data_IF_886938962248
#
_entry.id   IF_886938962248
#
_cell.length_a   1.000
_cell.length_b   1.000
_cell.length_c   1.000
_cell.angle_alpha   90.00
_cell.angle_beta   90.00
_cell.angle_gamma   90.00
#
_symmetry.space_group_name_H-M   'P 1'
#
loop_
_entity.id
_entity.type
_entity.pdbx_description
1 polymer ?
#
# COMPACT_ATOMS: atom_id res chain seq x y z
N UNK A 1 20.90 -2.98 -13.18
CA UNK A 1 21.02 -4.45 -13.88
C UNK A 1 22.59 -4.96 -13.57
N UNK A 2 23.06 -5.90 -13.41
CA UNK A 2 23.97 -6.14 -13.61
C UNK A 2 24.70 -7.02 -15.04
N UNK A 3 25.91 -6.78 -15.45
CA UNK A 3 26.45 -7.21 -16.98
C UNK A 3 25.70 -8.56 -17.14
N UNK A 4 25.86 -9.63 -16.41
CA UNK A 4 25.48 -11.10 -16.53
C UNK A 4 24.13 -10.98 -16.56
N UNK A 5 22.99 -9.93 -16.20
CA UNK A 5 21.73 -10.41 -15.97
C UNK A 5 21.73 -9.64 -17.62
N UNK A 6 22.48 -8.73 -18.20
CA UNK A 6 21.73 -8.44 -19.52
C UNK A 6 22.32 -9.42 -20.37
N UNK A 7 24.05 -9.79 -19.85
CA UNK A 7 24.44 -11.23 -21.26
C UNK A 7 23.00 -12.08 -21.11
N UNK A 8 22.58 -12.71 -20.08
CA UNK A 8 21.59 -14.18 -19.50
C UNK A 8 20.31 -13.47 -20.56
N UNK A 9 20.27 -12.45 -20.83
CA UNK A 9 18.89 -11.85 -21.47
C UNK A 9 18.92 -11.52 -22.69
N UNK A 10 20.11 -11.31 -23.33
CA UNK A 10 20.17 -10.51 -24.56
C UNK A 10 20.53 -12.09 -25.29
N UNK A 11 21.02 -13.33 -24.74
CA UNK A 11 21.62 -14.38 -25.30
C UNK A 11 20.36 -15.39 -25.12
N UNK A 12 19.35 -14.93 -24.18
CA UNK A 12 18.14 -15.54 -24.30
C UNK A 12 17.04 -15.62 -25.44
N UNK A 13 17.21 -14.13 -25.64
CA UNK A 13 16.41 -13.76 -27.18
C UNK A 13 16.94 -13.70 -28.21
N UNK A 14 18.50 -13.87 -28.60
CA UNK A 14 19.32 -14.10 -29.69
C UNK A 14 18.73 -15.62 -30.12
N UNK A 15 19.27 -16.21 -28.70
CA UNK A 15 18.67 -18.25 -29.00
C UNK A 15 17.65 -18.14 -29.25
N UNK A 16 16.46 -17.44 -29.08
CA UNK A 16 14.97 -17.34 -29.76
C UNK A 16 14.50 -17.17 -30.97
N UNK A 17 15.28 -16.29 -31.59
CA UNK A 17 15.54 -15.42 -33.23
C UNK A 17 16.38 -16.49 -33.54
N UNK A 18 17.14 -16.80 -33.42
CA UNK A 18 18.39 -16.96 -34.38
C UNK A 18 18.40 -19.07 -34.01
N UNK A 19 17.94 -19.10 -32.95
CA UNK A 19 17.85 -20.87 -33.37
C UNK A 19 19.30 -21.51 -32.43
N UNK A 20 20.09 -20.38 -31.97
CA UNK A 20 21.29 -20.80 -31.95
C UNK A 20 21.67 -20.78 -29.79
N UNK A 21 22.21 -21.43 -29.51
CA UNK A 21 22.98 -21.26 -28.07
C UNK A 21 23.93 -20.55 -28.01
N UNK A 22 24.76 -19.53 -26.95
CA UNK A 22 25.71 -19.19 -26.23
C UNK A 22 26.07 -18.34 -27.52
N UNK A 23 25.79 -17.27 -28.14
CA UNK A 23 26.23 -16.64 -29.61
C UNK A 23 26.86 -15.15 -28.68
N UNK A 24 26.67 -15.00 -27.83
CA UNK A 24 27.36 -13.66 -27.16
C UNK A 24 28.30 -14.22 -25.98
N UNK A 25 29.30 -13.73 -25.68
CA UNK A 25 30.22 -13.92 -24.71
C UNK A 25 29.89 -12.96 -23.39
N UNK A 26 30.08 -13.33 -22.73
CA UNK A 26 30.03 -12.59 -21.12
C UNK A 26 30.36 -11.98 -20.70
N UNK A 27 31.43 -11.63 -21.27
CA UNK A 27 32.38 -9.81 -21.55
C UNK A 27 31.71 -9.00 -22.29
N UNK A 28 30.40 -9.80 -23.41
CA UNK A 28 29.74 -8.71 -24.44
C UNK A 28 31.21 -8.50 -25.64
N UNK A 29 31.90 -8.73 -25.40
CA UNK A 29 33.60 -8.58 -26.43
C UNK A 29 32.77 -8.35 -27.77
N UNK A 30 31.84 -9.77 -28.26
CA UNK A 30 31.46 -9.86 -29.53
C UNK A 30 30.06 -9.05 -29.79
N UNK A 31 29.18 -7.83 -29.42
CA UNK A 31 28.74 -7.32 -29.22
C UNK A 31 28.19 -7.01 -30.60
N UNK A 32 29.19 -6.37 -31.17
CA UNK A 32 29.04 -5.74 -32.68
C UNK A 32 29.15 -6.69 -33.62
N UNK A 33 29.71 -7.45 -33.83
CA UNK A 33 29.46 -8.94 -34.42
C UNK A 33 28.07 -9.72 -34.30
N UNK A 34 27.83 -9.86 -33.30
CA UNK A 34 26.56 -10.42 -33.44
C UNK A 34 25.50 -9.54 -33.72
N UNK A 35 25.18 -8.35 -33.44
CA UNK A 35 24.55 -7.04 -33.59
C UNK A 35 24.70 -7.07 -35.55
N UNK A 36 25.31 -7.38 -36.30
CA UNK A 36 25.70 -7.58 -37.63
C UNK A 36 24.98 -8.71 -38.06
N UNK A 37 25.07 -10.15 -37.41
CA UNK A 37 24.83 -11.34 -37.62
C UNK A 37 22.95 -11.19 -37.53
N UNK A 38 22.19 -10.64 -36.34
CA UNK A 38 21.28 -10.20 -36.06
C UNK A 38 20.50 -9.61 -37.10
N UNK A 39 20.87 -7.88 -37.23
CA UNK A 39 20.35 -7.70 -38.74
C UNK A 39 20.32 -7.54 -39.35
N UNK A 40 21.20 -8.44 -40.34
CA UNK A 40 21.16 -9.58 -41.73
C UNK A 40 20.13 -10.30 -41.88
N UNK A 41 20.09 -10.94 -40.92
CA UNK A 41 19.24 -12.23 -40.66
C UNK A 41 17.91 -12.33 -40.14
N UNK A 42 17.61 -10.68 -39.44
CA UNK A 42 16.53 -11.01 -38.71
C UNK A 42 15.82 -9.70 -38.58
N UNK A 43 14.15 -9.70 -38.84
CA UNK A 43 13.21 -8.80 -38.91
C UNK A 43 13.82 -7.89 -37.35
N UNK A 44 14.42 -6.24 -37.63
CA UNK A 44 14.51 -6.23 -36.08
C UNK A 44 13.14 -5.66 -35.63
N UNK A 45 11.42 -5.92 -36.00
CA UNK A 45 10.79 -5.77 -35.27
C UNK A 45 10.61 -7.11 -34.32
N UNK A 46 11.22 -8.40 -34.77
CA UNK A 46 10.64 -9.57 -34.08
C UNK A 46 11.49 -9.63 -32.85
N UNK A 47 12.67 -8.55 -33.19
CA UNK A 47 14.06 -9.18 -32.26
C UNK A 47 13.60 -7.88 -31.19
N UNK A 48 12.79 -6.89 -31.48
CA UNK A 48 12.58 -5.93 -30.63
C UNK A 48 11.51 -6.45 -29.78
N UNK A 49 9.99 -6.92 -30.21
CA UNK A 49 9.03 -7.78 -30.10
C UNK A 49 9.87 -8.62 -28.54
N UNK A 50 10.80 -9.89 -28.91
CA UNK A 50 10.98 -10.56 -27.85
C UNK A 50 12.19 -10.18 -26.93
N UNK A 51 12.98 -8.77 -26.93
CA UNK A 51 13.72 -8.00 -26.14
C UNK A 51 12.25 -7.16 -25.08
N UNK A 52 11.46 -6.65 -25.68
CA UNK A 52 10.64 -5.71 -24.84
C UNK A 52 10.01 -6.81 -24.18
N UNK A 53 9.19 -7.81 -24.25
CA UNK A 53 9.00 -9.15 -23.38
C UNK A 53 10.22 -9.58 -22.58
N UNK A 54 11.43 -10.02 -22.77
CA UNK A 54 11.99 -10.35 -21.66
C UNK A 54 12.40 -9.37 -20.92
N UNK A 55 12.74 -8.29 -21.05
CA UNK A 55 12.54 -7.25 -20.14
C UNK A 55 11.61 -7.24 -19.06
N UNK A 56 10.62 -7.17 -20.04
CA UNK A 56 8.95 -6.81 -18.78
C UNK A 56 9.53 -8.38 -18.13
N UNK A 57 9.25 -9.43 -18.75
CA UNK A 57 9.42 -10.59 -17.75
C UNK A 57 10.55 -10.20 -16.85
N UNK A 58 11.64 -9.82 -17.11
CA UNK A 58 13.12 -9.71 -16.29
C UNK A 58 12.52 -9.05 -14.80
N UNK A 59 11.86 -7.90 -15.46
CA UNK A 59 11.52 -6.51 -14.17
C UNK A 59 10.05 -7.25 -13.67
N UNK A 60 9.38 -7.98 -14.22
CA UNK A 60 7.97 -8.80 -13.40
C UNK A 60 8.85 -9.50 -12.10
N UNK A 61 9.58 -10.32 -11.85
CA UNK A 61 10.17 -11.46 -11.62
C UNK A 61 11.19 -11.00 -10.41
N UNK A 62 12.16 -10.09 -10.95
CA UNK A 62 13.12 -10.12 -10.02
C UNK A 62 12.93 -8.60 -9.05
N UNK A 63 11.70 -8.04 -9.42
CA UNK A 63 11.26 -6.65 -8.53
C UNK A 63 11.17 -7.15 -7.28
N UNK A 64 11.92 -6.46 -6.34
CA UNK A 64 11.34 -6.57 -5.15
C UNK A 64 10.92 -4.81 -4.99
N UNK A 65 9.64 -5.21 -4.01
CA UNK A 65 8.88 -3.86 -3.42
C UNK A 65 9.98 -3.09 -2.90
N UNK A 66 10.13 -1.70 -2.56
CA UNK A 66 11.02 -1.04 -2.40
C UNK A 66 10.36 0.74 -1.26
N UNK A 67 8.83 -0.05 -1.82
CA UNK A 67 7.68 1.21 -1.20
C UNK A 67 7.82 1.41 0.31
N UNK A 68 7.04 2.47 0.68
CA UNK A 68 7.04 3.20 1.92
C UNK A 68 6.03 2.66 3.01
N UNK A 69 5.29 1.53 2.36
CA UNK A 69 4.32 0.87 3.25
C UNK A 69 4.48 -0.34 2.63
N UNK A 70 5.58 -1.45 2.46
CA UNK A 70 5.60 -2.93 2.11
C UNK A 70 4.45 -3.91 2.87
N UNK A 71 3.54 -3.44 4.27
CA UNK A 71 2.78 -3.79 4.95
C UNK A 71 1.71 -4.28 4.16
N UNK A 72 1.38 -3.40 3.11
CA UNK A 72 0.19 -3.34 2.51
C UNK A 72 0.15 -4.20 1.38
N UNK A 73 1.30 -4.20 0.58
CA UNK A 73 1.30 -5.39 -0.33
C UNK A 73 1.06 -6.52 -0.08
N UNK A 74 0.18 -7.18 -0.44
CA UNK A 74 -0.27 -8.82 0.00
C UNK A 74 0.25 -9.72 -1.88
N UNK A 75 0.62 -10.75 -1.88
CA UNK A 75 0.65 -11.86 -2.69
C UNK A 75 -0.16 -11.43 -3.98
N UNK A 76 0.08 -11.94 -4.87
CA UNK A 76 -0.98 -11.76 -6.00
C UNK A 76 -2.16 -13.01 -5.60
N UNK A 77 -3.36 -12.57 -6.14
CA UNK A 77 -4.36 -13.54 -6.05
C UNK A 77 -4.22 -14.60 -6.87
N UNK A 78 -4.27 -15.73 -6.61
CA UNK A 78 -4.03 -16.84 -7.75
C UNK A 78 -5.59 -17.08 -8.26
N UNK A 79 -5.45 -16.99 -9.85
CA UNK A 79 -6.60 -17.26 -10.24
C UNK A 79 -8.12 -16.72 -10.15
N UNK A 80 -8.11 -15.32 -9.88
CA UNK A 80 -9.57 -14.15 -10.15
C UNK A 80 -9.23 -13.26 -10.34
N UNK A 81 -10.04 -12.09 -10.65
CA UNK A 81 -9.94 -10.75 -9.77
C UNK A 81 -10.44 -10.52 -8.76
N UNK A 82 -11.47 -11.20 -8.33
CA UNK A 82 -12.06 -11.47 -6.91
C UNK A 82 -11.74 -11.79 -5.96
N UNK A 83 -11.31 -11.12 -4.70
CA UNK A 83 -10.87 -11.84 -3.41
C UNK A 83 -12.36 -11.46 -2.57
N UNK A 84 -12.73 -13.44 -2.27
CA UNK A 84 -13.82 -13.45 -1.13
C UNK A 84 -13.04 -13.85 0.18
N UNK A 85 -13.78 -12.99 1.13
CA UNK A 85 -13.63 -12.91 2.30
C UNK A 85 -14.86 -13.52 3.15
N UNK A 86 -14.90 -14.73 3.41
CA UNK A 86 -15.96 -15.20 4.63
C UNK A 86 -15.77 -14.92 6.21
N UNK A 87 -16.42 -14.33 6.66
CA UNK A 87 -16.76 -14.30 8.14
C UNK A 87 -17.60 -14.80 8.90
N UNK A 88 -17.38 -15.68 9.78
CA UNK A 88 -18.44 -15.98 10.65
C UNK A 88 -18.72 -15.12 12.09
N UNK A 89 -19.94 -14.88 12.70
CA UNK A 89 -20.00 -14.33 13.41
C UNK A 89 -20.04 -14.90 14.63
N UNK A 90 -19.48 -14.56 16.13
CA UNK A 90 -19.49 -15.44 17.20
C UNK A 90 -20.80 -15.54 17.51
N UNK A 91 -20.55 -17.06 17.75
CA UNK A 91 -21.92 -17.54 18.32
C UNK A 91 -21.85 -17.13 20.08
N UNK A 92 -23.31 -16.38 20.35
CA UNK A 92 -23.42 -16.58 21.91
C UNK A 92 -23.36 -17.11 22.78
N UNK A 93 -22.42 -17.46 24.06
CA UNK A 93 -21.93 -18.38 25.02
C UNK A 93 -23.30 -17.79 25.97
N UNK A 94 -23.68 -18.88 26.43
CA UNK A 94 -24.91 -18.64 27.31
C UNK A 94 -24.39 -19.59 28.72
N UNK A 95 -24.73 -18.74 30.28
CA UNK A 95 -24.25 -19.80 31.22
C UNK A 95 -25.18 -20.93 31.46
N UNK A 96 -24.96 -21.98 31.04
CA UNK A 96 -25.41 -23.56 31.73
C UNK A 96 -26.10 -23.76 32.77
N UNK A 97 -27.54 -23.67 33.07
CA UNK A 97 -28.64 -24.15 34.32
C UNK A 97 -28.21 -25.22 34.98
N UNK A 98 -27.37 -25.83 34.11
CA UNK A 98 -27.44 -27.95 34.62
C UNK A 98 -27.42 -27.97 36.48
N UNK A 99 -26.92 -26.72 36.78
CA UNK A 99 -26.30 -27.22 38.64
C UNK A 99 -28.24 -26.40 39.34
N UNK A 100 -28.97 -25.94 38.52
CA UNK A 100 -30.05 -25.04 38.40
C UNK A 100 -31.53 -25.22 38.12
N UNK A 101 -31.66 -26.51 37.74
CA UNK A 101 -32.68 -27.57 36.85
C UNK A 101 -33.85 -27.17 37.70
N UNK A 102 -35.11 -26.11 36.98
CA UNK A 102 -35.93 -25.65 37.84
C UNK A 102 -37.28 -26.91 37.37
N UNK A 103 -38.11 -27.86 38.29
CA UNK A 103 -38.67 -28.86 38.13
C UNK A 103 -40.48 -28.26 37.03
N UNK A 104 -40.27 -28.74 35.65
CA UNK A 104 -41.58 -28.05 35.10
C UNK A 104 -41.01 -27.87 33.68
N UNK A 105 -39.85 -26.98 33.81
CA UNK A 105 -38.99 -26.39 32.54
C UNK A 105 -38.84 -27.45 31.42
N UNK A 106 -39.24 -27.19 30.43
CA UNK A 106 -38.70 -28.11 29.27
C UNK A 106 -37.10 -27.51 28.46
N UNK A 107 -36.30 -28.65 28.69
CA UNK A 107 -34.90 -28.48 28.13
C UNK A 107 -34.90 -29.17 26.73
N UNK A 108 -35.18 -28.29 25.96
CA UNK A 108 -35.27 -28.92 24.09
C UNK A 108 -33.94 -29.38 23.74
N UNK A 109 -33.53 -30.31 23.64
CA UNK A 109 -31.94 -30.84 23.32
C UNK A 109 -31.87 -30.81 21.64
N UNK A 110 -32.88 -30.17 21.14
CA UNK A 110 -33.13 -30.76 19.52
C UNK A 110 -33.19 -29.15 18.95
N UNK A 111 -32.55 -28.24 19.70
CA UNK A 111 -32.40 -26.83 19.19
C UNK A 111 -31.34 -26.50 18.09
N UNK A 112 -31.48 -26.12 17.08
CA UNK A 112 -30.82 -25.93 15.97
C UNK A 112 -30.02 -24.81 15.96
N UNK A 113 -28.74 -24.15 16.42
CA UNK A 113 -28.42 -22.79 16.22
C UNK A 113 -27.70 -22.59 15.11
N UNK A 114 -28.23 -22.18 14.12
CA UNK A 114 -27.59 -21.55 12.98
C UNK A 114 -26.53 -20.51 13.12
N UNK A 115 -25.32 -20.42 12.65
CA UNK A 115 -24.25 -20.05 12.69
C UNK A 115 -24.50 -18.53 11.34
N UNK A 116 -24.42 -17.58 12.00
CA UNK A 116 -24.72 -16.38 10.96
C UNK A 116 -23.38 -15.93 10.39
N UNK A 117 -22.85 -16.13 9.27
CA UNK A 117 -21.77 -16.36 8.09
C UNK A 117 -22.34 -15.19 7.14
N UNK A 118 -21.08 -14.21 7.05
CA UNK A 118 -21.19 -13.15 6.12
C UNK A 118 -20.07 -13.75 4.94
N UNK A 119 -20.39 -13.33 3.82
CA UNK A 119 -19.19 -13.52 2.47
C UNK A 119 -18.88 -11.87 2.21
N UNK A 120 -17.82 -11.50 1.97
CA UNK A 120 -17.94 -10.09 1.29
C UNK A 120 -16.96 -10.63 0.30
N UNK A 121 -16.92 -9.58 -1.20
CA UNK A 121 -16.37 -9.88 -2.39
C UNK A 121 -15.41 -8.68 -2.97
N UNK A 122 -14.44 -8.72 -2.99
CA UNK A 122 -13.31 -7.76 -3.34
C UNK A 122 -13.28 -7.26 -4.86
N UNK A 123 -13.67 -6.56 -5.68
CA UNK A 123 -13.47 -6.80 -7.38
C UNK A 123 -12.60 -5.67 -7.91
N UNK A 124 -12.62 -4.60 -7.13
CA UNK A 124 -11.87 -3.47 -7.31
C UNK A 124 -10.94 -3.48 -8.04
N UNK A 125 -10.08 -3.03 -9.09
CA UNK A 125 -9.07 -3.34 -9.61
C UNK A 125 -8.28 -1.62 -10.41
N UNK A 126 -7.43 -1.67 -10.86
CA UNK A 126 -6.90 -0.44 -11.74
C UNK A 126 -5.74 -1.16 -12.26
N UNK A 127 -5.26 -0.64 -13.76
CA UNK A 127 -4.77 -1.26 -14.52
C UNK A 127 -4.26 0.02 -14.70
N UNK A 128 -2.30 -0.41 -14.39
CA UNK A 128 -1.54 0.62 -14.82
C UNK A 128 -0.88 0.65 -16.18
N UNK A 129 -0.36 1.42 -16.60
CA UNK A 129 0.30 1.54 -17.97
C UNK A 129 1.51 2.16 -18.36
N UNK A 130 2.82 1.50 -18.65
CA UNK A 130 4.12 2.21 -18.75
C UNK A 130 3.97 2.51 -20.45
N UNK A 131 3.94 3.80 -20.79
CA UNK A 131 4.75 3.47 -22.44
C UNK A 131 5.88 3.70 -22.25
N UNK A 132 6.37 3.40 -23.36
CA UNK A 132 8.03 3.43 -23.80
C UNK A 132 8.41 3.23 -25.23
N UNK A 133 8.68 4.52 -25.80
CA UNK A 133 9.00 4.27 -27.34
C UNK A 133 10.69 4.24 -27.69
N UNK A 134 10.82 4.24 -28.48
CA UNK A 134 12.50 4.44 -28.91
C UNK A 134 12.33 3.71 -30.83
N UNK A 135 13.25 4.19 -31.33
CA UNK A 135 13.80 4.20 -32.74
C UNK A 135 14.14 2.84 -33.19
N UNK A 136 14.08 2.26 -34.23
CA UNK A 136 15.16 1.32 -34.57
C UNK A 136 16.55 1.75 -34.72
N UNK A 137 16.75 2.50 -35.12
CA UNK A 137 18.31 3.52 -34.81
C UNK A 137 18.57 3.35 -33.60
N UNK A 138 17.97 3.99 -32.97
CA UNK A 138 18.41 3.28 -31.09
C UNK A 138 18.78 2.01 -31.09
N UNK A 139 18.18 1.07 -31.88
CA UNK A 139 18.45 -0.38 -31.20
C UNK A 139 19.34 -0.39 -32.06
N UNK A 140 20.04 -0.11 -33.18
CA UNK A 140 21.08 -0.37 -34.16
C UNK A 140 21.91 -0.28 -33.60
N UNK A 141 21.73 0.90 -32.96
CA UNK A 141 22.98 1.94 -32.56
C UNK A 141 23.96 1.36 -30.86
N UNK A 142 22.68 0.91 -30.33
CA UNK A 142 23.05 0.12 -28.95
C UNK A 142 23.79 -1.38 -29.27
N UNK A 143 23.94 -2.11 -30.22
CA UNK A 143 24.55 -3.07 -31.33
C UNK A 143 26.14 -2.19 -31.15
N UNK A 144 26.88 -1.00 -31.05
CA UNK A 144 27.70 -0.52 -31.69
C UNK A 144 29.00 -0.79 -30.33
N UNK A 145 28.82 -0.64 -29.36
CA UNK A 145 29.66 -1.31 -28.18
C UNK A 145 29.19 -2.03 -26.98
N UNK A 146 29.75 -3.29 -26.28
CA UNK A 146 29.09 -3.34 -24.97
C UNK A 146 28.81 -2.41 -24.43
N UNK A 147 29.11 -1.33 -23.89
CA UNK A 147 28.66 -0.10 -23.21
C UNK A 147 27.57 0.56 -23.50
N UNK A 148 27.62 1.13 -24.76
CA UNK A 148 26.05 0.95 -25.28
C UNK A 148 25.01 0.39 -25.36
N UNK A 149 24.61 -1.20 -25.69
CA UNK A 149 24.21 -2.55 -25.30
C UNK A 149 23.85 -2.33 -23.68
N UNK A 150 24.61 -2.09 -22.97
CA UNK A 150 24.13 -2.08 -21.50
C UNK A 150 23.58 -1.00 -20.92
N UNK A 151 23.61 0.15 -21.27
CA UNK A 151 23.24 1.26 -20.97
C UNK A 151 21.82 1.68 -21.92
N UNK A 152 21.73 1.09 -23.07
CA UNK A 152 20.19 0.84 -23.74
C UNK A 152 19.35 -0.01 -23.03
N UNK A 153 19.87 -1.03 -22.21
CA UNK A 153 19.35 -2.23 -21.71
C UNK A 153 18.83 -1.45 -20.09
N UNK A 154 19.31 -1.32 -19.74
CA UNK A 154 19.52 -0.63 -18.09
C UNK A 154 18.47 0.48 -18.13
N UNK A 155 18.81 1.27 -19.47
CA UNK A 155 17.62 2.71 -19.24
C UNK A 155 16.08 1.67 -19.34
N UNK A 156 16.05 1.15 -20.65
CA UNK A 156 14.49 0.31 -20.26
C UNK A 156 14.20 -0.21 -19.03
N UNK A 157 14.86 -0.99 -18.96
CA UNK A 157 14.56 -1.25 -17.40
C UNK A 157 14.36 -1.28 -16.09
N UNK A 158 14.97 0.59 -15.79
CA UNK A 158 14.86 1.46 -14.90
C UNK A 158 13.86 2.26 -15.44
N UNK A 159 13.38 2.36 -16.22
CA UNK A 159 12.32 3.22 -16.44
C UNK A 159 10.95 2.30 -16.17
N UNK A 160 11.11 1.46 -16.69
CA UNK A 160 9.77 0.29 -16.16
C UNK A 160 9.91 0.26 -15.11
N UNK A 161 10.65 -0.45 -13.92
CA UNK A 161 11.16 -0.48 -12.52
C UNK A 161 10.44 0.93 -11.73
N UNK A 162 11.15 1.76 -12.14
CA UNK A 162 10.65 3.16 -11.48
C UNK A 162 9.22 3.31 -11.58
N UNK A 163 8.63 3.80 -12.67
CA UNK A 163 7.19 4.08 -13.04
C UNK A 163 6.43 3.02 -12.07
N UNK A 164 6.33 1.75 -12.80
CA UNK A 164 5.89 0.68 -11.80
C UNK A 164 5.86 0.82 -10.34
N UNK A 165 7.45 1.34 -9.76
CA UNK A 165 7.08 1.34 -7.82
C UNK A 165 6.34 2.42 -7.76
N UNK A 166 6.61 3.64 -8.44
CA UNK A 166 5.99 4.90 -7.94
C UNK A 166 4.21 4.70 -8.18
N UNK A 167 3.97 4.36 -9.16
CA UNK A 167 2.33 3.54 -9.46
C UNK A 167 2.01 3.00 -7.92
N UNK A 168 2.56 2.21 -7.51
CA UNK A 168 2.24 1.14 -6.39
C UNK A 168 2.44 1.60 -5.26
N UNK A 169 2.88 2.56 -4.87
CA UNK A 169 3.15 3.04 -4.03
C UNK A 169 2.00 4.09 -4.42
N UNK A 170 1.89 4.86 -4.70
CA UNK A 170 0.41 5.88 -5.00
C UNK A 170 -1.07 5.10 -5.12
N UNK A 171 -1.02 3.62 -5.52
CA UNK A 171 -2.72 2.79 -5.17
C UNK A 171 -2.44 2.63 -3.49
N UNK A 172 -1.08 2.24 -2.97
CA UNK A 172 -1.10 1.64 -1.36
C UNK A 172 -1.49 3.44 -0.74
N UNK A 173 -0.95 4.20 -1.24
CA UNK A 173 -1.17 5.30 0.16
C UNK A 173 -2.78 6.23 -0.46
N UNK A 174 -3.06 5.80 -1.64
CA UNK A 174 -4.62 5.80 -2.07
C UNK A 174 -5.29 4.99 -1.06
N UNK A 175 -4.80 3.40 -0.82
CA UNK A 175 -5.70 2.97 -0.40
C UNK A 175 -5.69 3.53 1.39
N UNK A 176 -5.15 3.65 1.82
CA UNK A 176 -4.67 4.16 2.84
C UNK A 176 -5.35 5.28 3.80
N UNK A 177 -5.42 6.25 2.44
CA UNK A 177 -6.11 7.42 2.65
C UNK A 177 -7.75 7.35 2.23
N UNK A 178 -8.46 6.13 1.65
CA UNK A 178 -9.81 5.93 1.61
C UNK A 178 -10.36 5.48 2.97
N UNK A 179 -9.53 4.93 3.44
CA UNK A 179 -9.58 4.08 4.67
C UNK A 179 -9.52 5.34 5.68
N UNK A 180 -8.36 6.11 5.77
CA UNK A 180 -8.46 6.95 6.78
C UNK A 180 -9.52 8.28 6.76
N UNK A 181 -10.18 8.18 5.62
CA UNK A 181 -11.56 9.04 5.13
C UNK A 181 -12.70 8.73 5.61
N UNK A 182 -12.95 7.62 5.44
CA UNK A 182 -14.01 6.61 6.05
C UNK A 182 -14.11 6.52 7.18
N UNK A 183 -12.75 6.44 7.86
CA UNK A 183 -12.83 6.39 9.62
C UNK A 183 -13.47 7.35 10.32
N UNK A 184 -12.62 8.84 9.66
CA UNK A 184 -12.84 10.05 10.28
C UNK A 184 -14.58 10.42 9.86
N UNK A 185 -14.47 10.21 9.15
CA UNK A 185 -16.30 10.66 9.03
C UNK A 185 -17.05 9.59 9.46
N UNK A 186 -16.64 8.07 9.49
CA UNK A 186 -18.08 7.35 10.21
C UNK A 186 -17.58 7.06 11.70
N UNK A 187 -16.59 8.24 12.59
CA UNK A 187 -16.51 7.74 13.96
C UNK A 187 -17.10 9.39 14.52
N UNK A 188 -18.34 8.81 15.22
CA UNK A 188 -19.35 9.73 15.98
C UNK A 188 -18.14 9.92 17.88
N UNK A 189 -17.90 8.83 17.90
CA UNK A 189 -17.43 8.41 19.22
C UNK A 189 -16.01 8.98 19.50
N UNK A 190 -15.16 9.84 18.77
CA UNK A 190 -13.87 9.59 18.89
C UNK A 190 -12.89 8.73 19.27
N UNK A 191 -13.23 7.30 18.81
CA UNK A 191 -12.74 5.88 19.31
C UNK A 191 -11.62 5.78 18.29
N UNK A 192 -12.26 5.70 17.38
CA UNK A 192 -11.70 5.23 15.70
C UNK A 192 -10.46 6.28 14.94
N UNK A 193 -11.14 7.38 15.42
CA UNK A 193 -10.59 8.71 14.51
C UNK A 193 -10.17 9.54 16.06
N UNK A 194 -8.78 9.31 16.73
CA UNK A 194 -8.61 10.29 17.97
C UNK A 194 -7.76 11.58 17.81
N UNK A 195 -8.27 12.18 17.95
CA UNK A 195 -8.05 13.54 18.38
C UNK A 195 -6.91 13.85 19.82
N UNK A 196 -5.83 13.72 19.50
CA UNK A 196 -4.61 13.30 20.25
C UNK A 196 -4.04 14.72 21.18
N UNK A 197 -4.30 16.05 20.09
CA UNK A 197 -4.30 16.89 21.03
C UNK A 197 -5.53 17.57 21.54
N UNK A 198 -6.91 17.49 21.11
CA UNK A 198 -7.72 17.79 22.03
C UNK A 198 -8.12 16.90 23.32
N UNK A 199 -7.41 15.41 23.31
CA UNK A 199 -7.49 15.29 24.40
C UNK A 199 -6.27 15.08 25.78
N UNK A 200 -5.54 15.19 24.56
CA UNK A 200 -4.00 16.31 25.73
C UNK A 200 -4.77 17.49 26.58
N UNK A 201 -5.22 18.31 25.34
CA UNK A 201 -5.46 19.51 26.39
C UNK A 201 -6.45 19.57 27.74
N UNK A 202 -7.39 18.78 27.07
CA UNK A 202 -8.96 18.50 28.09
C UNK A 202 -7.92 17.69 29.27
N UNK A 203 -7.03 16.73 29.00
CA UNK A 203 -6.53 15.95 30.45
C UNK A 203 -5.54 16.85 31.46
N UNK A 204 -4.66 17.98 30.56
CA UNK A 204 -3.84 19.25 31.47
C UNK A 204 -5.10 19.92 31.81
N UNK A 205 -6.13 20.30 31.21
CA UNK A 205 -6.96 21.18 31.79
C UNK A 205 -6.87 22.85 31.02
N UNK A 206 -6.07 22.53 30.18
CA UNK A 206 -5.30 23.40 29.37
C UNK A 206 -6.48 24.25 28.29
N UNK A 207 -6.80 25.67 28.41
CA UNK A 207 -7.88 26.62 28.32
C UNK A 207 -7.35 27.99 27.93
N UNK A 208 -7.92 28.43 26.81
CA UNK A 208 -7.45 30.16 26.35
C UNK A 208 -6.09 29.97 25.55
N UNK A 209 -5.86 31.30 26.47
CA UNK A 209 -4.28 31.26 25.78
C UNK A 209 -3.24 30.21 25.78
N UNK A 210 -3.33 29.53 26.91
CA UNK A 210 -2.18 28.09 27.32
C UNK A 210 -2.90 26.90 26.86
N UNK A 211 -3.54 26.60 25.68
CA UNK A 211 -4.34 25.80 24.74
C UNK A 211 -2.62 25.02 23.73
N UNK A 212 -2.10 24.10 23.79
CA UNK A 212 -1.25 23.67 23.01
C UNK A 212 -2.24 23.42 21.60
N UNK A 213 -1.22 24.13 20.77
CA UNK A 213 -1.80 24.13 19.42
C UNK A 213 -1.08 23.18 18.33
N UNK A 214 -1.67 22.51 17.43
CA UNK A 214 -1.03 21.76 16.33
C UNK A 214 0.52 22.14 15.79
N UNK A 215 0.38 23.22 15.69
CA UNK A 215 1.78 24.17 15.26
C UNK A 215 2.95 23.84 16.06
N UNK A 216 2.56 23.71 17.07
CA UNK A 216 3.54 23.56 18.62
C UNK A 216 3.44 22.27 19.12
N UNK A 217 2.58 21.22 18.64
CA UNK A 217 2.27 19.53 19.08
C UNK A 217 3.77 18.95 19.19
N UNK A 218 4.50 19.05 17.88
CA UNK A 218 5.61 18.31 17.77
C UNK A 218 6.45 18.76 18.52
N UNK A 219 6.50 19.84 18.70
CA UNK A 219 7.80 19.96 19.52
C UNK A 219 7.49 20.37 21.00
N UNK A 220 6.59 20.43 21.60
CA UNK A 220 6.35 19.42 23.00
C UNK A 220 6.65 18.44 23.35
N UNK A 221 7.86 17.96 24.31
CA UNK A 221 8.10 16.63 24.70
C UNK A 221 6.75 16.10 25.60
N UNK A 222 5.95 16.89 26.49
CA UNK A 222 5.06 16.68 27.36
C UNK A 222 3.78 15.77 26.33
N UNK A 223 3.29 16.85 25.24
CA UNK A 223 2.36 16.20 24.81
C UNK A 223 3.34 14.86 23.53
N UNK A 224 4.33 14.76 22.71
CA UNK A 224 5.04 13.67 22.70
C UNK A 224 4.95 12.22 23.43
N UNK A 225 5.49 12.27 24.70
CA UNK A 225 5.28 11.66 25.68
C UNK A 225 3.52 11.27 25.34
N UNK A 226 2.86 11.73 26.20
CA UNK A 226 1.53 11.27 26.05
C UNK A 226 0.97 10.72 25.14
N UNK A 227 1.29 11.35 23.36
CA UNK A 227 1.24 10.93 21.96
C UNK A 227 1.48 9.32 22.02
N UNK A 228 2.74 9.12 22.30
CA UNK A 228 3.45 7.55 22.15
C UNK A 228 2.68 6.40 23.17
N UNK A 229 2.53 7.35 24.51
CA UNK A 229 1.55 6.36 25.24
C UNK A 229 -0.15 5.81 24.94
N UNK A 230 -0.21 6.79 24.55
CA UNK A 230 -1.49 6.43 23.76
C UNK A 230 -1.75 5.16 22.32
N UNK A 231 -0.67 5.98 21.89
CA UNK A 231 -0.52 4.49 20.83
C UNK A 231 -0.07 3.25 21.45
N UNK A 232 0.50 3.21 22.02
CA UNK A 232 1.42 1.69 22.97
C UNK A 232 -0.18 1.31 23.39
N UNK A 233 -1.13 2.59 24.07
CA UNK A 233 -2.30 1.70 24.91
C UNK A 233 -3.20 1.35 23.78
N UNK A 234 -3.42 1.92 22.38
CA UNK A 234 -4.04 1.26 21.57
C UNK A 234 -3.92 0.07 20.86
N UNK A 235 -2.32 -0.25 21.09
CA UNK A 235 -2.00 -1.55 20.40
C UNK A 235 -2.41 -2.65 21.42
N UNK A 236 -2.50 -2.20 22.29
CA UNK A 236 -2.58 -3.36 23.38
C UNK A 236 -4.33 -3.72 23.24
N UNK A 237 -5.13 -2.49 23.07
CA UNK A 237 -6.63 -2.44 23.08
C UNK A 237 -7.01 -2.96 22.11
N UNK A 238 -6.73 -3.23 20.85
CA UNK A 238 -6.80 -3.47 19.47
C UNK A 238 -6.37 -5.17 20.10
N UNK A 239 -5.33 -5.59 20.82
CA UNK A 239 -5.77 -7.18 21.04
C UNK A 239 -6.61 -7.94 21.53
N UNK A 240 -7.59 -7.35 22.29
CA UNK A 240 -8.54 -7.26 23.22
C UNK A 240 -10.20 -7.11 22.07
N UNK A 241 -10.56 -8.38 22.20
CA UNK A 241 -12.01 -8.24 21.28
C UNK A 241 -12.49 -7.29 21.40
N UNK A 242 -13.08 -6.42 20.81
CA UNK A 242 -14.10 -5.41 20.60
C UNK A 242 -14.54 -5.59 19.73
N UNK A 243 -15.97 -4.14 19.48
CA UNK A 243 -16.60 -3.48 18.66
C UNK A 243 -16.48 -2.53 18.43
N UNK A 244 -15.18 -1.97 19.02
CA UNK A 244 -15.47 -0.03 19.00
C UNK A 244 -14.40 0.25 17.85
N UNK A 245 -13.50 -0.89 17.11
CA UNK A 245 -11.94 -0.07 16.55
C UNK A 245 -12.43 -0.27 15.40
N UNK A 246 -13.55 -0.81 15.01
CA UNK A 246 -13.99 -1.33 13.35
C UNK A 246 -15.38 -0.02 13.13
N UNK A 247 -15.57 -0.05 11.83
CA UNK A 247 -16.82 1.08 11.54
C UNK A 247 -18.23 -0.56 11.16
N UNK A 248 -17.89 -1.51 11.02
CA UNK A 248 -18.84 -2.77 10.54
C UNK A 248 -19.32 -2.58 11.92
N UNK A 249 -18.94 -2.45 13.68
CA UNK A 249 -18.70 -2.92 14.60
C UNK A 249 -19.46 -4.20 14.81
N UNK A 250 -18.49 -5.29 14.28
CA UNK A 250 -18.10 -6.08 14.07
C UNK A 250 -16.90 -6.83 15.39
N UNK A 251 -17.40 -8.29 16.15
CA UNK A 251 -16.17 -8.76 16.91
C UNK A 251 -15.05 -8.67 16.59
N UNK A 252 -14.19 -8.16 16.55
CA UNK A 252 -12.60 -8.05 16.29
C UNK A 252 -11.55 -7.72 17.26
N UNK A 253 -10.68 -8.80 17.17
CA UNK A 253 -9.55 -8.49 17.85
C UNK A 253 -8.18 -8.45 16.66
N UNK A 254 -7.06 -7.85 17.07
CA UNK A 254 -6.12 -7.55 16.09
C UNK A 254 -4.88 -8.20 16.92
N UNK A 255 -4.53 -9.21 16.28
CA UNK A 255 -2.64 -10.07 17.18
C UNK A 255 -1.90 -9.14 17.01
N UNK A 256 -0.82 -9.52 17.34
CA UNK A 256 0.66 -8.31 17.55
C UNK A 256 1.11 -8.56 16.24
N UNK A 257 1.24 -9.75 16.01
CA UNK A 257 1.99 -9.94 14.35
C UNK A 257 0.95 -9.62 13.25
N UNK A 258 -0.71 -9.30 13.36
CA UNK A 258 -1.23 -8.86 11.94
C UNK A 258 -1.95 -7.33 12.60
N UNK A 259 -0.84 -6.54 13.28
CA UNK A 259 -0.54 -5.27 13.77
C UNK A 259 0.06 -4.83 12.77
N UNK A 260 -0.18 -3.61 11.96
CA UNK A 260 0.18 -2.75 10.90
C UNK A 260 0.10 -1.50 11.52
N UNK A 261 1.62 -0.63 11.59
CA UNK A 261 1.31 0.43 12.58
C UNK A 261 2.57 1.82 11.51
N UNK A 262 1.17 2.76 10.79
CA UNK A 262 2.14 3.29 9.59
C UNK A 262 2.45 4.96 10.57
N UNK A 263 3.62 5.26 10.78
CA UNK A 263 3.29 6.72 11.08
C UNK A 263 4.43 7.81 10.45
N UNK A 264 3.77 9.31 10.32
CA UNK A 264 4.40 10.19 9.77
C UNK A 264 5.50 10.86 10.14
N UNK A 265 6.76 10.79 9.58
CA UNK A 265 8.09 11.12 9.77
C UNK A 265 8.23 11.89 10.67
N UNK A 266 7.40 13.11 10.30
CA UNK A 266 7.62 14.62 11.20
C UNK A 266 7.28 13.78 12.37
N UNK A 267 6.61 12.70 13.07
CA UNK A 267 6.09 12.43 14.17
C UNK A 267 7.52 11.53 14.81
N UNK A 268 7.82 10.81 14.03
CA UNK A 268 8.70 9.55 14.44
C UNK A 268 10.16 10.17 14.71
N UNK A 269 10.18 11.73 13.76
CA UNK A 269 11.58 12.34 14.18
C UNK A 269 11.51 12.93 15.52
N UNK A 270 9.87 13.83 15.56
CA UNK A 270 10.37 14.54 17.00
C UNK A 270 10.22 13.90 17.87
N UNK A 271 9.24 12.94 18.08
CA UNK A 271 9.58 11.65 19.04
C UNK A 271 11.00 11.52 19.81
N UNK A 272 11.62 10.91 18.77
CA UNK A 272 13.03 9.99 18.57
C UNK A 272 14.51 11.45 18.75
N UNK A 273 14.32 12.89 18.41
CA UNK A 273 14.67 13.43 19.07
C UNK A 273 14.57 13.97 20.48
N UNK A 274 13.31 14.47 20.71
CA UNK A 274 12.76 14.69 22.34
C UNK A 274 12.38 14.01 23.27
N UNK A 275 12.47 12.75 23.09
CA UNK A 275 12.51 11.34 24.04
C UNK A 275 13.76 11.04 24.38
N UNK A 276 14.13 10.67 23.30
CA UNK A 276 15.47 9.89 23.33
C UNK A 276 16.85 10.60 23.83
N UNK A 277 16.69 12.10 23.56
CA UNK A 277 17.58 12.92 23.96
C UNK A 277 17.45 13.52 25.33
N UNK A 278 16.37 13.17 25.42
CA UNK A 278 16.19 13.71 27.54
C UNK A 278 15.81 12.34 28.70
N UNK A 279 16.10 11.62 27.70
CA UNK A 279 16.44 10.07 28.83
C UNK A 279 17.55 9.14 28.94
N UNK A 280 18.38 9.10 30.13
CA UNK A 280 19.31 8.16 30.08
C UNK A 280 19.04 6.74 30.24
N UNK A 281 17.81 6.54 29.90
CA UNK A 281 17.19 5.07 29.58
C UNK A 281 16.57 4.94 28.36
N UNK A 282 17.01 4.62 27.39
CA UNK A 282 15.97 4.51 26.02
C UNK A 282 15.32 3.91 26.10
N UNK A 283 15.12 2.74 27.15
CA UNK A 283 14.39 1.69 26.85
C UNK A 283 12.57 1.58 27.30
N UNK A 284 12.31 3.05 27.95
CA UNK A 284 11.09 3.32 28.98
C UNK A 284 10.07 4.19 28.02
N UNK A 285 10.67 4.31 26.64
CA UNK A 285 10.01 4.76 25.43
C UNK A 285 10.19 4.46 24.35
N UNK A 286 9.77 3.26 23.74
CA UNK A 286 9.68 2.78 22.79
C UNK A 286 8.52 2.69 22.02
N UNK A 287 8.96 4.00 20.63
CA UNK A 287 7.60 3.20 20.13
C UNK A 287 7.38 2.19 19.42
N UNK A 288 6.17 1.37 18.98
CA UNK A 288 5.89 0.20 18.44
C UNK A 288 6.40 0.16 17.15
N UNK A 289 7.01 -0.86 17.06
CA UNK A 289 7.48 -1.07 15.24
C UNK A 289 6.70 -0.52 13.99
N UNK A 290 7.26 0.04 14.29
CA UNK A 290 6.33 1.14 12.93
C UNK A 290 6.61 1.31 11.82
N UNK A 291 5.82 1.61 10.23
CA UNK A 291 6.63 2.05 8.92
C UNK A 291 6.95 3.39 8.85
N UNK A 292 7.27 4.44 8.38
CA UNK A 292 7.18 5.69 8.14
C UNK A 292 6.59 5.68 7.04
N UNK A 293 6.19 7.63 6.95
CA UNK A 293 5.63 7.95 5.81
C UNK A 293 6.14 9.20 5.99
N UNK A 294 6.68 9.61 4.79
CA UNK A 294 7.27 11.11 4.96
C UNK A 294 6.31 12.59 5.13
N UNK A 295 4.90 12.45 4.45
CA UNK A 295 3.82 12.70 4.12
C UNK A 295 2.66 12.20 3.53
N UNK A 296 1.69 11.90 4.05
CA UNK A 296 -0.12 11.52 3.72
C UNK A 296 -0.33 12.45 2.07
N UNK A 297 -0.14 11.88 0.84
CA UNK A 297 -0.77 12.05 -0.51
C UNK A 297 -2.12 12.30 -0.51
N UNK A 298 -2.47 12.80 -1.10
CA UNK A 298 -3.84 13.49 -1.79
C UNK A 298 -4.37 12.45 -2.42
N UNK A 299 -5.61 12.11 -2.37
CA UNK A 299 -6.57 10.95 -2.47
C UNK A 299 -6.67 10.53 -4.10
N UNK A 300 -5.50 11.44 -4.90
CA UNK A 300 -5.22 11.35 -6.51
C UNK A 300 -5.23 9.94 -6.91
N UNK A 301 -5.51 9.99 -8.56
CA UNK A 301 -4.91 8.39 -9.38
C UNK A 301 -3.62 8.50 -9.59
N UNK A 302 -2.92 9.90 -9.78
CA UNK A 302 -1.82 10.29 -9.91
C UNK A 302 -0.60 10.39 -8.92
N UNK A 303 0.48 9.75 -8.91
CA UNK A 303 1.79 10.34 -7.93
C UNK A 303 1.90 11.78 -7.66
N UNK A 304 1.06 12.01 -6.31
CA UNK A 304 1.50 13.47 -6.23
C UNK A 304 2.47 13.85 -5.22
N UNK A 305 3.33 14.76 -6.04
CA UNK A 305 4.55 15.27 -5.49
C UNK A 305 4.70 16.52 -4.68
N UNK A 306 3.20 16.85 -3.78
CA UNK A 306 3.16 18.08 -2.84
C UNK A 306 3.47 17.26 -1.31
N UNK A 307 3.88 18.49 -0.98
CA UNK A 307 4.10 18.33 0.38
C UNK A 307 3.73 18.35 1.39
N UNK A 308 2.47 18.27 1.25
CA UNK A 308 1.42 18.34 2.25
C UNK A 308 0.67 17.30 2.59
N UNK A 309 0.71 17.44 3.78
CA UNK A 309 -0.51 16.05 4.62
C UNK A 309 -1.22 16.13 4.52
N UNK A 310 -2.23 16.77 3.80
CA UNK A 310 -3.72 16.90 3.02
C UNK A 310 -4.07 15.80 2.40
N UNK A 311 -5.34 15.23 3.37
CA UNK A 311 -5.65 14.05 2.48
C UNK A 311 -7.29 14.49 2.33
N UNK A 312 -7.26 14.47 1.12
CA UNK A 312 -8.90 14.90 0.57
C UNK A 312 -9.02 13.59 -0.56
N UNK A 313 -10.20 13.07 -0.20
CA UNK A 313 -11.15 11.78 -0.61
C UNK A 313 -12.53 11.75 -0.93
N UNK A 314 -12.89 11.39 -1.90
CA UNK A 314 -14.24 11.82 -1.99
C UNK A 314 -14.76 9.96 -2.10
N UNK A 315 -15.68 10.10 -0.72
CA UNK A 315 -16.36 8.75 -0.48
C UNK A 315 -17.58 8.08 -0.52
N UNK A 316 -18.25 7.49 -0.73
CA UNK A 316 -19.48 6.50 -0.93
C UNK A 316 -20.19 7.09 0.42
N UNK A 317 -21.42 7.47 0.04
CA UNK A 317 -22.51 7.27 1.57
C UNK A 317 -22.69 5.63 1.92
N UNK A 318 -22.91 5.46 2.94
CA UNK A 318 -23.43 4.31 3.17
C UNK A 318 -24.82 3.68 2.90
N UNK A 319 -25.95 4.50 2.57
CA UNK A 319 -26.81 3.94 2.01
C UNK A 319 -28.01 4.14 0.64
N UNK A 320 -26.65 3.41 -0.34
CA UNK A 320 -27.25 3.14 -1.54
C UNK A 320 -27.64 4.40 -2.41
N UNK A 321 -27.05 5.48 -1.75
CA UNK A 321 -28.07 6.59 -2.54
C UNK A 321 -26.20 7.19 -3.53
N UNK A 322 -26.37 7.30 -4.42
CA UNK A 322 -25.31 7.93 -5.34
C UNK A 322 -24.70 9.24 -4.80
N UNK A 323 -25.01 9.24 -3.49
CA UNK A 323 -24.29 10.88 -2.63
C UNK A 323 -22.81 10.77 -2.72
N UNK A 324 -21.86 10.89 -3.64
CA UNK A 324 -20.67 10.81 -2.65
C UNK A 324 -20.15 12.05 -1.98
N UNK A 325 -19.32 12.04 -0.99
CA UNK A 325 -19.16 13.02 -0.11
C UNK A 325 -17.50 13.30 -0.08
N UNK A 326 -17.01 14.25 -0.20
CA UNK A 326 -15.66 14.89 -0.09
C UNK A 326 -15.31 15.21 1.50
N UNK A 327 -14.42 14.28 1.86
CA UNK A 327 -13.65 14.43 3.41
C UNK A 327 -12.35 14.94 3.27
N UNK A 328 -12.03 15.94 4.02
CA UNK A 328 -10.93 16.72 3.60
C UNK A 328 -10.64 16.10 5.34
N UNK A 329 -9.23 15.62 5.49
CA UNK A 329 -8.59 15.43 6.73
C UNK A 329 -6.93 15.58 7.00
N UNK A 330 -6.60 16.70 7.65
CA UNK A 330 -5.00 17.02 8.16
C UNK A 330 -4.84 16.55 9.44
N UNK A 331 -3.48 17.15 10.11
CA UNK A 331 -2.69 16.47 11.07
C UNK A 331 -2.82 15.54 11.36
N UNK A 332 -2.71 14.31 10.36
CA UNK A 332 -2.93 12.54 10.45
C UNK A 332 -1.43 12.04 11.30
N UNK A 333 -1.08 11.97 11.84
CA UNK A 333 0.25 11.58 12.73
C UNK A 333 0.50 10.20 12.66
N UNK A 334 -0.16 9.34 12.53
CA UNK A 334 -0.03 7.71 12.41
C UNK A 334 -1.66 6.93 12.37
N UNK A 335 -2.14 5.78 11.71
CA UNK A 335 -2.58 5.40 11.50
C UNK A 335 -1.92 3.54 12.31
N UNK A 336 -2.98 2.95 12.46
CA UNK A 336 -2.99 1.35 13.48
C UNK A 336 -4.00 0.61 12.53
N UNK A 337 -3.99 -0.36 11.91
CA UNK A 337 -4.68 -1.44 11.12
C UNK A 337 -4.15 -2.69 11.41
N UNK A 338 -5.12 -3.67 11.26
CA UNK A 338 -5.36 -5.20 10.84
C UNK A 338 -5.00 -5.47 9.71
N UNK A 339 -3.83 -5.98 9.34
CA UNK A 339 -3.45 -6.81 8.28
C UNK A 339 -4.29 -6.87 6.94
N UNK A 340 -5.43 -7.52 7.60
CA UNK A 340 -6.81 -7.72 6.52
C UNK A 340 -7.90 -6.82 6.73
N UNK A 341 -7.54 -5.31 7.10
CA UNK A 341 -8.33 -4.28 7.03
C UNK A 341 -7.87 -3.57 5.64
N UNK A 342 -6.97 -3.82 4.93
CA UNK A 342 -7.17 -3.04 3.43
C UNK A 342 -5.54 -4.14 2.89
N UNK A 343 -5.85 -3.88 1.74
CA UNK A 343 -4.80 -4.93 1.01
C UNK A 343 -4.46 -3.51 -0.68
N UNK A 344 -3.16 -3.94 -1.85
CA UNK A 344 -3.14 -4.09 -2.44
C UNK A 344 -2.16 -5.33 -3.10
N UNK A 345 -2.50 -5.75 -3.96
CA UNK A 345 -2.15 -7.13 -4.47
C UNK A 345 -1.97 -6.79 -6.53
N UNK A 346 -0.89 -7.39 -6.90
CA UNK A 346 -0.60 -7.65 -8.06
C UNK A 346 -1.14 -8.40 -8.57
N UNK A 347 -1.30 -8.23 -10.01
CA UNK A 347 -3.10 -9.14 -10.47
C UNK A 347 -1.70 -10.11 -11.66
N UNK A 348 -2.52 -9.20 -13.21
CA UNK A 348 -1.77 -9.71 -14.16
C UNK A 348 -0.72 -8.84 -14.92
N UNK A 349 0.06 -9.11 -15.45
CA UNK A 349 1.32 -8.10 -16.23
C UNK A 349 1.08 -8.56 -17.42
N UNK A 350 1.36 -7.95 -18.89
CA UNK A 350 1.33 -8.01 -19.87
C UNK A 350 2.21 -6.80 -20.62
N UNK A 351 2.52 -7.28 -21.44
CA UNK A 351 3.50 -6.05 -22.67
C UNK A 351 3.04 -6.32 -24.14
N UNK A 352 2.43 -5.17 -24.11
CA UNK A 352 1.95 -4.97 -26.03
C UNK A 352 3.29 -4.10 -26.76
N UNK A 353 3.47 -4.80 -28.15
CA UNK A 353 4.67 -3.62 -28.26
C UNK A 353 3.79 -3.69 -30.05
N UNK A 354 3.95 -2.06 -30.40
CA UNK A 354 3.13 -1.77 -31.88
C UNK A 354 4.69 -1.28 -32.71
N UNK A 355 4.50 -1.78 -34.02
CA UNK A 355 5.53 -0.92 -34.73
C UNK A 355 4.88 0.72 -35.51
N UNK A 356 5.91 1.35 -35.95
CA UNK A 356 5.43 2.66 -36.73
C UNK A 356 6.67 2.42 -38.00
N UNK A 357 5.66 2.18 -39.43
CA UNK A 357 7.17 1.93 -40.35
C UNK A 357 7.54 3.74 -41.10
N UNK A 358 6.12 4.33 -40.73
CA UNK A 358 6.33 5.79 -41.28
C UNK A 358 7.43 6.48 -40.89
N UNK A 359 7.48 6.56 -39.46
CA UNK A 359 8.44 7.03 -38.25
C UNK A 359 9.63 6.18 -37.83
N UNK A 360 9.87 4.81 -38.14
CA UNK A 360 10.72 3.49 -37.76
C UNK A 360 11.03 3.72 -36.22
N UNK A 361 10.06 3.70 -35.86
CA UNK A 361 9.86 3.47 -34.11
C UNK A 361 8.82 2.44 -33.58
N UNK A 362 9.34 1.88 -32.19
CA UNK A 362 8.35 0.90 -31.89
C UNK A 362 7.90 1.88 -30.05
N UNK A 363 6.33 1.54 -30.46
CA UNK A 363 5.83 1.80 -29.07
C UNK A 363 5.53 0.54 -28.07
N UNK A 364 5.94 0.93 -27.54
CA UNK A 364 5.96 -0.53 -26.32
C UNK A 364 5.15 0.18 -25.03
N UNK A 365 3.58 -0.79 -24.56
CA UNK A 365 3.36 -0.84 -22.94
C UNK A 365 3.25 -2.08 -22.22
N UNK A 366 4.36 -1.37 -20.77
CA UNK A 366 4.06 -2.50 -19.80
C UNK A 366 2.47 -2.18 -19.54
N UNK A 367 1.76 -3.31 -19.18
CA UNK A 367 1.07 -3.19 -18.60
C UNK A 367 0.94 -4.14 -17.32
N UNK A 368 0.13 -3.64 -15.93
CA UNK A 368 0.25 -4.08 -15.10
C UNK A 368 -1.08 -4.12 -14.09
N UNK A 369 -1.85 -5.18 -13.91
CA UNK A 369 -3.06 -5.06 -12.68
C UNK A 369 -3.24 -4.95 -11.37
N UNK A 370 -3.15 -4.36 -10.62
CA UNK A 370 -3.34 -4.13 -8.98
C UNK A 370 -5.10 -3.92 -9.00
N UNK A 371 -5.39 -5.33 -7.86
CA UNK A 371 -6.17 -5.37 -7.29
C UNK A 371 -6.21 -4.37 -5.27
N UNK A 372 -6.89 -4.15 -5.41
CA UNK A 372 -6.89 -3.31 -3.50
C UNK A 372 -8.10 -3.23 -3.01
N UNK A 373 -8.20 -3.24 -1.96
CA UNK A 373 -9.83 -3.11 -1.26
C UNK A 373 -9.21 -2.83 -0.37
N UNK A 374 -10.63 -2.39 0.75
CA UNK A 374 -10.60 -1.92 2.35
C UNK A 374 -11.94 -2.57 3.01
N UNK A 375 -11.98 -2.89 4.23
CA UNK A 375 -12.66 -3.68 4.74
C UNK A 375 -13.14 -2.68 5.70
N UNK A 376 -14.00 -2.43 6.10
CA UNK A 376 -14.78 -2.14 7.19
C UNK A 376 -14.93 -1.95 8.64
N UNK A 377 -15.03 -3.62 8.48
CA UNK A 377 -15.46 -4.60 9.65
C UNK A 377 -14.17 -5.19 9.83
N UNK A 378 -12.64 -4.83 10.07
CA UNK A 378 -11.92 -5.24 10.13
C UNK A 378 -11.25 -3.26 11.15
N UNK A 379 -10.28 -4.04 12.04
CA UNK A 379 -10.02 -3.07 12.80
C UNK A 379 -8.91 -1.90 12.26
N UNK A 380 -9.32 -0.96 12.65
CA UNK A 380 -8.80 0.38 11.86
C UNK A 380 -8.73 1.73 12.85
N UNK A 381 -7.87 2.07 13.16
CA UNK A 381 -7.71 3.36 13.83
C UNK A 381 -6.64 4.96 13.36
N UNK A 382 -7.05 5.87 13.97
CA UNK A 382 -6.44 6.96 12.78
C UNK A 382 -6.24 8.19 14.11
N UNK A 383 -4.94 8.51 13.67
CA UNK A 383 -4.61 8.80 15.12
C UNK A 383 -4.34 10.88 14.52
N UNK A 384 -5.12 11.87 14.90
CA UNK A 384 -4.61 13.36 14.39
C UNK A 384 -4.49 14.09 15.45
N UNK A 385 -3.78 15.38 15.26
CA UNK A 385 -3.59 16.12 15.79
C UNK A 385 -4.43 17.62 14.90
N UNK A 386 -5.36 17.94 15.64
CA UNK A 386 -6.57 19.28 15.20
C UNK A 386 -6.47 20.16 16.41
N UNK A 387 -6.23 21.49 15.84
CA UNK A 387 -6.95 22.32 16.73
C UNK A 387 -8.34 22.42 17.58
N UNK A 388 -8.77 22.43 18.57
CA UNK A 388 -10.32 22.76 19.14
C UNK A 388 -11.57 23.67 18.52
N UNK A 389 -10.52 24.89 17.52
CA UNK A 389 -10.91 25.77 17.65
C UNK A 389 -11.75 25.81 15.70
N UNK A 390 -10.94 24.56 15.38
CA UNK A 390 -11.43 24.31 13.83
C UNK A 390 -12.97 23.44 13.88
N UNK A 391 -13.85 23.98 14.28
CA UNK A 391 -15.00 23.48 13.99
C UNK A 391 -15.52 22.47 12.48
N UNK A 392 -14.80 21.70 11.88
CA UNK A 392 -15.10 20.99 10.63
C UNK A 392 -16.08 20.11 11.27
N UNK A 393 -17.48 20.29 11.49
CA UNK A 393 -18.47 19.50 11.58
C UNK A 393 -19.06 20.21 10.26
N UNK A 394 -18.69 19.30 9.25
CA UNK A 394 -20.11 19.41 8.05
C UNK A 394 -21.36 19.61 8.12
N UNK A 395 -22.10 20.59 8.23
CA UNK A 395 -23.31 20.38 7.56
C UNK A 395 -23.93 19.69 6.27
#
# INVERSE_FOLDING_TARGET
MEVKQIYTLINSVTGEILGKSDILKEDLSNVVDMGKELFSNTDVDNYVKSLVNRVGKTVFVNRKYSGKVPSVLMDAWEFGSVLQKISADLPSATENESWELVNGTSYDPNVFYKPTVSAKFYNSKVTFEVPLSFTEKQVKESFNSASELNAFISMLYNAVEKSMTVKTDSLIMRTINNMIAQTVDGDTMGVRAVNLLKNYNTLKGLSGANVLTANKALTDPEFLKYASMQIALYADRLGTMSTLFNQGGKERFTPKDMLHIVLLSDYAQATKTYLESDTFNNELVKLPTAETVPYWQGSGTSFDFSKTSKINVTISKKNGSSNTKDVTVSGVIGVMFDRDALGVSNLDRRVTTNYNPKAEFFSNWYKFDCGYFNDLNENFVVFYIADTTSGGGGA
#
